data_IF_041873524695
#
_entry.id   IF_041873524695
#
_cell.length_a   1.000
_cell.length_b   1.000
_cell.length_c   1.000
_cell.angle_alpha   90.00
_cell.angle_beta   90.00
_cell.angle_gamma   90.00
#
_symmetry.space_group_name_H-M   'P 1'
#
loop_
_entity.id
_entity.type
_entity.pdbx_description
1 polymer ?
#
# COMPACT_ATOMS: atom_id res chain seq x y z
N UNK A 1 -23.64 6.06 -70.91
CA UNK A 1 -23.15 5.59 -69.59
C UNK A 1 -23.87 4.42 -69.45
N UNK A 2 -23.53 3.15 -68.54
CA UNK A 2 -23.99 2.00 -68.19
C UNK A 2 -25.03 2.26 -66.66
N UNK A 3 -26.00 2.07 -66.95
CA UNK A 3 -26.72 2.04 -65.38
C UNK A 3 -26.48 0.81 -65.03
N UNK A 4 -26.17 -0.22 -65.18
CA UNK A 4 -25.53 -1.54 -64.48
C UNK A 4 -24.12 -1.34 -63.60
N UNK A 5 -23.52 -0.98 -64.29
CA UNK A 5 -22.12 -1.20 -63.83
C UNK A 5 -22.26 0.11 -62.42
N UNK A 6 -22.86 1.09 -62.86
CA UNK A 6 -23.00 1.99 -61.56
C UNK A 6 -24.46 1.28 -60.45
N UNK A 7 -24.82 1.01 -60.81
CA UNK A 7 -25.79 0.02 -59.90
C UNK A 7 -24.66 -1.25 -58.74
N UNK A 8 -24.29 -1.79 -59.71
CA UNK A 8 -22.99 -2.55 -58.85
C UNK A 8 -21.92 -2.17 -58.35
N UNK A 9 -21.41 -1.34 -58.67
CA UNK A 9 -20.77 -0.46 -57.74
C UNK A 9 -21.07 0.17 -56.34
N UNK A 10 -22.34 0.48 -56.19
CA UNK A 10 -22.96 1.00 -55.45
C UNK A 10 -23.36 -0.18 -54.30
N UNK A 11 -23.44 -1.19 -55.07
CA UNK A 11 -24.18 -2.42 -54.21
C UNK A 11 -23.13 -2.72 -53.49
N UNK A 12 -21.63 -3.07 -53.57
CA UNK A 12 -20.67 -3.13 -53.33
C UNK A 12 -19.89 -2.22 -52.10
N UNK A 13 -20.42 -0.85 -52.57
CA UNK A 13 -19.80 0.18 -51.63
C UNK A 13 -20.72 -0.21 -50.70
N UNK A 14 -22.35 0.03 -50.54
CA UNK A 14 -23.18 -0.73 -49.66
C UNK A 14 -22.86 -1.66 -48.28
N UNK A 15 -22.09 -2.54 -49.36
CA UNK A 15 -22.24 -4.35 -48.85
C UNK A 15 -20.61 -3.57 -47.51
N UNK A 16 -19.60 -3.31 -48.43
CA UNK A 16 -18.67 -3.07 -47.50
C UNK A 16 -18.69 -2.05 -46.56
N UNK A 17 -19.57 -1.03 -46.67
CA UNK A 17 -19.66 -0.62 -44.89
C UNK A 17 -20.75 -1.23 -43.78
N UNK A 18 -21.50 -1.82 -44.30
CA UNK A 18 -22.01 -2.72 -43.38
C UNK A 18 -21.20 -3.55 -42.64
N UNK A 19 -20.34 -4.53 -43.15
CA UNK A 19 -19.14 -5.47 -42.67
C UNK A 19 -18.15 -4.56 -41.73
N UNK A 20 -17.71 -3.07 -42.06
CA UNK A 20 -17.13 -2.35 -41.73
C UNK A 20 -17.44 -1.43 -40.25
N UNK A 21 -18.88 -1.33 -40.06
CA UNK A 21 -19.81 -1.11 -38.72
C UNK A 21 -19.95 -2.06 -37.92
N UNK A 22 -20.10 -3.36 -38.52
CA UNK A 22 -20.44 -4.88 -37.90
C UNK A 22 -19.77 -4.83 -37.00
N UNK A 23 -18.12 -5.29 -37.73
CA UNK A 23 -16.68 -5.22 -36.94
C UNK A 23 -16.40 -4.67 -35.62
N UNK A 24 -16.83 -2.96 -35.90
CA UNK A 24 -16.46 -1.75 -34.95
C UNK A 24 -17.39 -2.43 -33.84
N UNK A 25 -18.62 -3.03 -33.72
CA UNK A 25 -19.63 -3.00 -32.63
C UNK A 25 -19.29 -4.18 -32.31
N UNK A 26 -18.36 -5.24 -32.51
CA UNK A 26 -18.12 -6.49 -32.14
C UNK A 26 -16.70 -6.33 -30.89
N UNK A 27 -15.86 -5.21 -31.44
CA UNK A 27 -14.83 -4.82 -30.90
C UNK A 27 -15.05 -4.01 -29.49
N UNK A 28 -16.27 -3.32 -29.75
CA UNK A 28 -16.58 -2.18 -28.62
C UNK A 28 -17.20 -3.21 -27.56
N UNK A 29 -17.97 -4.09 -27.80
CA UNK A 29 -19.08 -5.57 -26.80
C UNK A 29 -17.54 -6.17 -26.61
N UNK A 30 -16.87 -6.40 -26.66
CA UNK A 30 -15.34 -7.34 -26.52
C UNK A 30 -14.80 -6.06 -24.94
N UNK A 31 -14.32 -5.21 -25.76
CA UNK A 31 -13.92 -4.23 -24.69
C UNK A 31 -14.83 -4.01 -23.37
N UNK A 32 -15.85 -3.59 -23.74
CA UNK A 32 -16.97 -4.10 -22.37
C UNK A 32 -17.13 -5.22 -21.67
N UNK A 33 -17.22 -6.19 -22.25
CA UNK A 33 -17.08 -7.21 -21.56
C UNK A 33 -15.90 -7.49 -20.70
N UNK A 34 -14.93 -7.33 -20.94
CA UNK A 34 -13.41 -7.58 -20.26
C UNK A 34 -13.47 -6.73 -19.08
N UNK A 35 -14.10 -5.39 -18.97
CA UNK A 35 -14.22 -4.25 -17.93
C UNK A 35 -15.11 -4.92 -17.00
N UNK A 36 -16.37 -5.57 -17.11
CA UNK A 36 -17.38 -5.91 -16.42
C UNK A 36 -16.69 -7.00 -15.62
N UNK A 37 -15.74 -8.26 -16.43
CA UNK A 37 -15.35 -8.94 -15.73
C UNK A 37 -14.02 -8.76 -14.80
N UNK A 38 -13.45 -7.54 -14.94
CA UNK A 38 -12.32 -7.13 -14.14
C UNK A 38 -12.88 -6.27 -12.81
N UNK A 39 -14.01 -5.62 -13.16
CA UNK A 39 -15.11 -4.95 -11.97
C UNK A 39 -15.72 -6.35 -11.20
N UNK A 40 -16.23 -7.31 -11.80
CA UNK A 40 -16.43 -8.44 -10.77
C UNK A 40 -15.50 -9.16 -9.91
N UNK A 41 -14.35 -9.10 -10.16
CA UNK A 41 -13.07 -9.74 -9.74
C UNK A 41 -12.87 -8.42 -8.52
N UNK A 42 -12.91 -7.72 -8.80
CA UNK A 42 -13.01 -6.24 -7.97
C UNK A 42 -14.24 -6.37 -6.76
N UNK A 43 -15.37 -6.58 -6.96
CA UNK A 43 -16.09 -6.81 -5.95
C UNK A 43 -16.13 -8.01 -4.89
N UNK A 44 -15.94 -9.14 -4.90
CA UNK A 44 -15.88 -10.06 -4.21
C UNK A 44 -14.77 -10.35 -3.00
N UNK A 45 -13.73 -8.83 -2.89
CA UNK A 45 -13.24 -8.69 -1.97
C UNK A 45 -12.68 -7.64 -1.03
N UNK A 46 -14.09 -6.39 -1.30
CA UNK A 46 -14.97 -5.64 -0.43
C UNK A 46 -16.02 -5.58 0.41
N UNK A 47 -16.01 -7.01 0.91
CA UNK A 47 -17.20 -7.02 1.77
C UNK A 47 -16.59 -6.85 3.55
N UNK A 48 -15.06 -6.79 3.42
CA UNK A 48 -14.33 -6.16 5.04
C UNK A 48 -13.46 -5.30 5.21
N UNK A 49 -13.68 -3.86 4.18
CA UNK A 49 -13.33 -3.04 4.52
C UNK A 49 -13.70 -2.08 5.42
N UNK A 50 -13.57 -2.36 6.58
CA UNK A 50 -13.52 -0.87 7.96
C UNK A 50 -12.83 0.11 7.73
N UNK A 51 -13.46 1.09 7.89
CA UNK A 51 -12.20 2.52 8.18
C UNK A 51 -10.68 1.88 8.04
N UNK A 52 -9.66 2.18 7.01
CA UNK A 52 -7.89 1.84 7.57
C UNK A 52 -7.87 2.52 8.78
N UNK A 53 -7.36 2.65 8.81
CA UNK A 53 -6.61 2.96 10.49
C UNK A 53 -4.92 3.63 9.51
N UNK A 54 -4.72 4.52 10.37
CA UNK A 54 -3.04 5.36 10.06
C UNK A 54 -2.10 4.57 10.80
N UNK A 55 -0.93 4.45 9.87
CA UNK A 55 0.31 3.29 10.58
C UNK A 55 1.34 4.59 10.08
N UNK A 56 2.29 5.02 11.11
CA UNK A 56 3.23 5.91 10.34
C UNK A 56 4.66 4.55 10.55
N UNK A 57 5.12 4.82 9.21
CA UNK A 57 6.78 4.70 9.38
C UNK A 57 7.38 5.76 9.49
N UNK A 58 8.76 5.36 10.24
CA UNK A 58 9.81 6.56 9.98
C UNK A 58 11.03 5.89 10.04
N UNK A 59 11.98 6.85 9.59
CA UNK A 59 13.30 6.14 9.03
C UNK A 59 13.04 6.62 7.47
N UNK A 60 14.67 6.52 6.40
CA UNK A 60 15.07 6.96 5.90
C UNK A 60 14.14 6.43 4.33
N UNK A 61 13.62 7.40 3.19
CA UNK A 61 13.17 6.59 2.50
C UNK A 61 14.14 5.54 1.87
N UNK A 62 13.79 4.12 1.22
CA UNK A 62 14.26 3.66 0.74
C UNK A 62 13.83 1.88 0.59
N UNK A 63 14.44 0.80 -0.18
CA UNK A 63 13.65 0.21 -0.68
C UNK A 63 13.13 -0.71 0.19
N UNK A 64 13.70 -0.48 1.41
CA UNK A 64 13.45 -1.45 2.58
C UNK A 64 11.80 -0.89 3.03
N UNK A 65 11.52 0.59 3.59
CA UNK A 65 10.70 0.66 3.73
C UNK A 65 9.50 1.12 2.50
N UNK A 66 10.13 1.39 1.35
CA UNK A 66 9.03 0.82 0.26
C UNK A 66 7.96 -0.42 0.25
N UNK A 67 9.12 -1.53 0.43
CA UNK A 67 8.33 -2.95 0.89
C UNK A 67 7.71 -2.84 1.62
N UNK A 68 7.91 -2.40 3.01
CA UNK A 68 6.90 -2.11 4.33
C UNK A 68 5.73 -1.50 3.54
N UNK A 69 5.75 -0.52 3.36
CA UNK A 69 4.77 0.69 2.91
C UNK A 69 3.83 -0.53 1.98
N UNK A 70 4.37 -0.80 1.05
CA UNK A 70 3.76 -1.61 0.01
C UNK A 70 2.66 -3.06 1.07
N UNK A 71 3.72 -4.04 1.61
CA UNK A 71 3.24 -4.97 2.20
C UNK A 71 1.85 -4.29 3.39
N UNK A 72 1.78 -3.03 3.90
CA UNK A 72 0.39 -2.92 4.49
C UNK A 72 -0.46 -2.03 3.44
N UNK A 73 -0.49 -1.52 2.15
CA UNK A 73 -0.92 -1.04 1.20
C UNK A 73 -2.13 -1.29 1.47
N UNK A 74 -2.72 -2.74 1.36
CA UNK A 74 -4.02 -3.17 1.48
C UNK A 74 -4.76 -2.49 2.68
N UNK A 75 -3.84 -2.78 3.99
CA UNK A 75 -4.40 -3.20 5.34
C UNK A 75 -4.62 -1.76 6.11
N UNK A 76 -3.52 -0.69 5.65
CA UNK A 76 -3.95 0.62 6.60
C UNK A 76 -3.60 1.92 5.44
N UNK A 77 -3.45 3.00 6.05
CA UNK A 77 -3.20 3.87 5.41
C UNK A 77 -1.74 4.13 5.90
N UNK A 78 -0.79 4.11 5.31
CA UNK A 78 0.70 4.44 5.35
C UNK A 78 1.41 5.58 5.01
N UNK A 79 1.82 6.57 6.20
CA UNK A 79 2.36 7.72 6.14
C UNK A 79 3.72 7.33 6.86
N UNK A 80 4.21 8.36 5.72
CA UNK A 80 6.38 7.64 5.66
C UNK A 80 7.16 9.37 5.92
N UNK A 81 7.42 9.33 7.43
CA UNK A 81 8.09 10.55 7.82
C UNK A 81 10.04 9.73 8.04
N UNK A 82 10.65 11.28 7.44
CA UNK A 82 12.27 11.00 7.62
C UNK A 82 12.56 12.07 8.66
N UNK A 83 11.94 12.78 8.50
CA UNK A 83 12.07 14.27 9.72
C UNK A 83 10.91 14.01 10.82
N UNK A 84 11.92 14.21 12.06
CA UNK A 84 11.34 13.96 13.51
C UNK A 84 10.24 14.35 14.14
N UNK A 85 10.80 15.88 13.86
CA UNK A 85 9.10 16.76 14.16
C UNK A 85 8.48 16.26 13.57
N UNK A 86 7.99 16.21 12.58
CA UNK A 86 7.13 16.07 11.19
C UNK A 86 6.44 14.69 11.83
N UNK A 87 6.59 13.58 12.32
CA UNK A 87 6.61 12.28 12.46
C UNK A 87 6.08 12.70 14.10
N UNK A 88 6.81 12.98 14.62
CA UNK A 88 5.68 13.77 16.13
C UNK A 88 5.10 14.20 16.16
N UNK A 89 4.66 15.20 15.88
CA UNK A 89 3.57 16.45 15.36
C UNK A 89 2.53 15.22 14.74
N UNK A 90 2.52 14.65 14.05
CA UNK A 90 1.68 13.56 13.54
C UNK A 90 1.13 12.35 14.18
N UNK A 91 2.24 11.92 15.19
CA UNK A 91 1.66 11.11 15.64
C UNK A 91 0.56 11.36 17.07
N UNK A 92 1.00 12.87 17.12
CA UNK A 92 0.04 13.33 18.48
C UNK A 92 -1.12 14.41 18.16
N UNK A 93 -1.28 14.47 16.61
CA UNK A 93 -2.45 15.13 15.96
C UNK A 93 -3.08 13.85 15.62
N UNK A 94 -2.91 12.96 15.31
CA UNK A 94 -3.64 11.75 14.42
C UNK A 94 -3.84 10.54 15.26
N UNK A 95 -3.68 10.25 16.86
CA UNK A 95 -3.36 9.20 17.70
C UNK A 95 -2.97 8.22 16.89
N UNK A 96 -2.07 8.00 16.00
CA UNK A 96 -1.85 7.28 15.71
C UNK A 96 -1.34 5.49 16.73
N UNK A 97 -2.14 4.28 16.01
CA UNK A 97 -2.40 3.38 16.39
C UNK A 97 -0.94 2.33 16.76
N UNK A 98 -0.20 3.10 15.43
CA UNK A 98 0.88 1.91 15.15
C UNK A 98 2.38 2.78 14.57
N UNK A 99 3.45 2.65 15.00
CA UNK A 99 4.66 3.33 14.80
C UNK A 99 5.87 2.47 14.34
N UNK A 100 6.03 2.49 13.05
CA UNK A 100 6.99 1.28 12.58
C UNK A 100 8.29 2.41 12.03
N UNK A 101 9.52 1.81 12.61
CA UNK A 101 11.18 2.57 12.85
C UNK A 101 11.92 1.36 12.21
N UNK A 102 12.79 2.24 10.77
CA UNK A 102 14.09 1.54 10.62
C UNK A 102 15.13 2.06 11.75
N UNK A 103 15.90 1.35 12.02
CA UNK A 103 16.59 1.56 12.80
C UNK A 103 18.41 1.34 12.20
N UNK A 104 18.53 1.03 11.13
CA UNK A 104 19.50 0.68 10.03
C UNK A 104 20.13 2.29 9.48
N UNK A 105 20.96 2.40 9.63
CA UNK A 105 21.87 3.21 8.80
C UNK A 105 21.33 3.45 7.24
N UNK A 106 20.55 4.80 6.62
CA UNK A 106 20.78 5.89 6.79
C UNK A 106 20.08 6.46 7.75
N UNK A 107 19.29 5.42 8.18
CA UNK A 107 18.24 6.23 9.67
C UNK A 107 19.10 6.16 10.63
N UNK A 108 18.69 7.47 11.75
CA UNK A 108 19.55 7.60 12.80
C UNK A 108 19.00 7.13 14.19
N UNK A 109 18.98 6.31 14.54
CA UNK A 109 18.81 5.25 15.80
C UNK A 109 17.98 6.16 16.83
N UNK A 110 19.00 7.28 17.15
CA UNK A 110 18.94 8.26 18.55
C UNK A 110 17.42 8.86 18.04
N UNK A 111 17.51 9.12 17.17
CA UNK A 111 15.74 9.95 16.34
C UNK A 111 14.66 8.64 16.68
N UNK A 112 14.92 7.72 16.51
CA UNK A 112 13.92 6.66 16.59
C UNK A 112 13.82 6.22 18.21
N UNK A 113 14.08 6.29 18.78
CA UNK A 113 14.46 6.52 20.15
C UNK A 113 13.62 7.75 20.70
N UNK A 114 14.31 9.00 20.41
CA UNK A 114 13.85 10.26 21.04
C UNK A 114 11.92 10.04 20.65
N UNK A 115 11.26 9.45 19.27
CA UNK A 115 10.39 9.27 18.34
C UNK A 115 9.15 8.36 19.15
N UNK A 116 10.35 7.36 19.82
CA UNK A 116 9.31 6.44 20.64
C UNK A 116 9.28 6.92 22.15
N UNK A 117 10.20 7.25 22.86
CA UNK A 117 9.80 8.02 23.79
C UNK A 117 9.02 8.79 24.26
N UNK A 118 9.04 9.88 23.40
CA UNK A 118 7.86 11.21 23.34
C UNK A 118 6.64 10.62 23.24
N UNK A 119 6.45 9.67 22.00
CA UNK A 119 5.39 8.98 21.80
C UNK A 119 4.67 8.21 22.50
N UNK A 120 5.70 7.34 23.29
CA UNK A 120 5.20 6.31 24.91
C UNK A 120 4.93 7.05 26.16
N UNK A 121 5.47 8.52 26.49
CA UNK A 121 5.13 9.53 27.21
C UNK A 121 3.82 10.18 27.13
N UNK A 122 3.23 10.36 25.81
CA UNK A 122 2.42 11.26 25.69
C UNK A 122 1.44 10.35 25.66
N UNK A 123 1.09 9.09 24.48
CA UNK A 123 0.42 8.13 24.17
C UNK A 123 0.60 6.41 24.66
N UNK A 124 0.84 6.35 25.79
CA UNK A 124 1.46 5.05 26.65
C UNK A 124 0.98 3.61 25.47
N UNK A 125 -0.50 3.49 25.13
CA UNK A 125 -1.00 2.78 24.14
C UNK A 125 -0.81 2.66 22.63
N UNK A 126 0.35 3.81 22.04
CA UNK A 126 0.95 3.77 20.96
C UNK A 126 1.32 2.26 20.93
N UNK A 127 1.15 1.14 19.80
CA UNK A 127 1.99 -0.07 19.11
C UNK A 127 3.62 0.38 18.36
N UNK A 128 4.72 -0.13 18.71
CA UNK A 128 5.59 0.24 18.10
C UNK A 128 6.47 -0.53 17.71
N UNK A 129 6.57 -1.18 16.21
CA UNK A 129 7.52 -2.08 15.44
C UNK A 129 9.37 -1.52 15.00
N UNK A 130 10.16 -2.12 15.19
CA UNK A 130 11.36 -1.55 15.40
C UNK A 130 11.93 -2.75 14.19
N UNK A 131 12.65 -2.39 13.65
CA UNK A 131 13.16 -3.01 12.58
C UNK A 131 15.32 -2.82 12.53
N UNK A 132 15.43 -4.27 12.30
CA UNK A 132 16.85 -4.43 12.53
C UNK A 132 17.48 -4.91 11.70
N UNK A 133 18.83 -5.05 11.14
CA UNK A 133 19.41 -5.82 10.16
C UNK A 133 20.39 -6.94 10.72
N UNK A 134 20.97 -6.89 11.83
CA UNK A 134 21.58 -7.64 12.47
C UNK A 134 20.58 -8.47 13.66
N UNK A 135 20.50 -10.24 13.81
CA UNK A 135 20.18 -10.94 14.12
C UNK A 135 20.01 -10.80 15.84
N UNK A 136 21.31 -10.24 16.25
CA UNK A 136 21.47 -10.07 17.87
C UNK A 136 20.88 -8.20 17.64
N UNK A 137 20.25 -8.16 18.70
CA UNK A 137 19.81 -6.61 19.26
C UNK A 137 20.95 -6.15 19.19
N UNK A 138 21.21 -4.65 18.67
CA UNK A 138 21.90 -3.92 19.55
C UNK A 138 21.87 -2.93 20.51
N UNK A 139 22.53 -2.89 21.68
CA UNK A 139 22.17 -2.22 22.66
C UNK A 139 20.78 -1.51 22.84
N UNK A 140 20.87 -0.31 21.78
CA UNK A 140 19.55 0.41 21.54
C UNK A 140 18.17 -0.20 21.51
N UNK A 141 18.25 -1.33 20.67
CA UNK A 141 17.45 -2.12 20.69
C UNK A 141 16.69 -2.67 21.33
N UNK A 142 18.00 -3.55 22.07
CA UNK A 142 17.69 -4.12 23.74
C UNK A 142 16.37 -3.10 24.37
N UNK A 143 17.29 -2.32 24.65
CA UNK A 143 16.25 -0.67 25.32
C UNK A 143 14.99 -0.55 25.00
N UNK A 144 14.71 -0.29 23.85
CA UNK A 144 13.20 -0.07 22.88
C UNK A 144 11.99 -1.39 23.50
N UNK A 145 12.83 -2.94 23.23
CA UNK A 145 12.56 -4.10 23.70
C UNK A 145 11.47 -3.86 24.99
N UNK A 146 12.89 -3.66 25.94
CA UNK A 146 12.53 -3.72 27.34
C UNK A 146 11.39 -2.81 27.73
N UNK A 147 11.13 -1.82 26.59
CA UNK A 147 10.11 -0.54 26.80
C UNK A 147 9.14 -1.12 26.34
N UNK A 148 8.85 -2.07 25.33
CA UNK A 148 7.92 -2.54 24.90
C UNK A 148 7.31 -2.10 23.50
N UNK A 149 8.82 -2.21 22.72
CA UNK A 149 8.70 -2.53 21.33
C UNK A 149 9.25 -3.50 20.73
N UNK A 150 8.37 -4.03 19.50
CA UNK A 150 8.34 -4.97 19.37
C UNK A 150 9.30 -5.20 18.12
N UNK A 151 10.62 -5.84 18.08
CA UNK A 151 11.76 -5.97 17.73
C UNK A 151 11.85 -7.22 16.70
N UNK A 152 11.65 -6.46 14.68
CA UNK A 152 11.90 -7.34 13.75
C UNK A 152 13.45 -7.61 13.36
N UNK A 153 13.73 -8.67 13.27
CA UNK A 153 14.93 -8.62 11.94
C UNK A 153 14.56 -8.41 10.52
N UNK A 154 15.45 -7.75 9.67
CA UNK A 154 15.34 -8.19 7.84
C UNK A 154 15.81 -9.27 7.73
N UNK A 155 15.70 -9.69 6.76
CA UNK A 155 14.90 -9.36 5.65
C UNK A 155 13.22 -9.30 6.41
N UNK A 156 12.32 -8.66 6.02
CA UNK A 156 11.43 -8.95 6.43
C UNK A 156 10.54 -10.22 5.86
N UNK A 157 9.86 -10.89 6.71
CA UNK A 157 8.92 -11.61 6.57
C UNK A 157 7.48 -11.47 6.67
N UNK A 158 6.81 -11.54 5.73
CA UNK A 158 5.77 -10.45 5.23
C UNK A 158 4.55 -11.10 5.99
N UNK A 159 4.31 -12.46 6.30
CA UNK A 159 3.32 -13.04 6.79
C UNK A 159 3.41 -12.86 8.30
N UNK A 160 4.41 -13.11 8.62
CA UNK A 160 4.80 -12.71 10.65
C UNK A 160 4.63 -11.19 10.49
N UNK A 161 5.04 -10.28 9.83
CA UNK A 161 4.15 -9.12 9.57
C UNK A 161 3.06 -8.99 9.95
N UNK A 162 2.45 -9.49 8.46
CA UNK A 162 1.29 -8.87 8.69
C UNK A 162 0.41 -9.36 9.45
N UNK A 163 0.30 -10.23 10.45
CA UNK A 163 0.03 -10.92 11.64
C UNK A 163 -0.10 -10.06 12.67
N UNK A 164 1.25 -9.40 12.97
CA UNK A 164 1.63 -8.74 13.81
C UNK A 164 0.86 -7.84 14.16
N UNK A 165 1.11 -7.32 12.82
CA UNK A 165 0.25 -5.33 12.76
C UNK A 165 -1.37 -5.75 12.69
N UNK A 166 -2.03 -6.93 12.16
CA UNK A 166 -3.52 -7.20 12.32
C UNK A 166 -3.64 -7.21 13.69
N UNK A 167 -2.59 -8.08 14.98
CA UNK A 167 -3.05 -8.38 16.30
C UNK A 167 -2.75 -6.64 16.48
N UNK A 168 -1.89 -5.71 16.52
CA UNK A 168 -1.42 -4.68 17.13
C UNK A 168 -2.93 -3.53 16.48
N UNK A 169 -3.40 -3.66 15.62
CA UNK A 169 -4.03 -2.14 15.41
C UNK A 169 -5.95 -2.77 15.40
N UNK A 170 -5.71 -4.30 15.10
CA UNK A 170 -7.57 -4.64 14.62
C UNK A 170 -7.75 -5.28 15.85
N UNK A 171 -7.12 -6.27 17.20
CA UNK A 171 -7.88 -6.75 18.05
C UNK A 171 -8.47 -5.86 19.07
#
# INVERSE_FOLDING_TARGET
MDFDTNRNRLLQQLTSQRKQKQRSIENTRAKMRLKEQAQALGTASSKRRGRKKFVLLYGHPGLFLGTVKATLADMAEVVLYNNIDRASEYVLEHHIPLVIMDMDPPSDWRKCHDLFTTGKTMYPDINYIVFQKNKIPEEPVCVLEHQGAHVLTKPLNSAEFTALVEKLVYS
#
